data_IF_828808671481
#
_entry.id   IF_828808671481
#
_cell.length_a   1.000
_cell.length_b   1.000
_cell.length_c   1.000
_cell.angle_alpha   90.00
_cell.angle_beta   90.00
_cell.angle_gamma   90.00
#
_symmetry.space_group_name_H-M   'P 1'
#
loop_
_entity.id
_entity.type
_entity.pdbx_description
1 polymer ?
#
# COMPACT_ATOMS: atom_id res chain seq x y z
N UNK A 1 24.86 49.05 18.76
CA UNK A 1 24.66 47.91 18.02
C UNK A 1 24.20 46.88 19.25
N UNK A 2 23.25 46.19 19.13
CA UNK A 2 22.62 45.15 20.22
C UNK A 2 21.82 44.19 19.43
N UNK A 3 22.79 43.22 19.20
CA UNK A 3 21.88 42.01 18.72
C UNK A 3 22.57 40.31 19.31
N UNK A 4 22.34 40.72 21.05
CA UNK A 4 23.26 39.59 21.49
C UNK A 4 21.78 39.07 23.15
N UNK A 5 20.90 38.64 22.33
CA UNK A 5 20.17 37.79 22.88
C UNK A 5 19.11 36.47 22.49
N UNK A 6 19.45 36.25 21.42
CA UNK A 6 18.75 35.31 21.29
C UNK A 6 19.21 34.19 20.17
N UNK A 7 19.89 32.99 21.40
CA UNK A 7 20.88 31.72 20.67
C UNK A 7 20.55 31.11 22.03
N UNK A 8 19.79 31.02 23.09
CA UNK A 8 19.56 30.21 24.07
C UNK A 8 18.58 29.12 24.48
N UNK A 9 17.69 29.14 23.70
CA UNK A 9 16.22 28.73 24.02
C UNK A 9 15.79 27.60 23.03
N UNK A 10 16.98 27.03 22.33
CA UNK A 10 16.50 25.44 21.74
C UNK A 10 17.13 24.30 22.15
N UNK A 11 18.14 24.73 23.14
CA UNK A 11 18.66 23.19 23.13
C UNK A 11 17.98 22.49 24.54
N UNK A 12 16.80 22.67 24.74
CA UNK A 12 16.40 22.03 25.74
C UNK A 12 15.04 21.04 25.38
N UNK A 13 14.98 21.19 24.15
CA UNK A 13 13.25 20.15 24.04
C UNK A 13 14.04 19.02 22.64
N UNK A 14 14.95 19.02 22.70
CA UNK A 14 15.47 18.17 22.09
C UNK A 14 15.56 16.54 22.90
N UNK A 15 15.81 16.84 24.52
CA UNK A 15 16.08 15.63 25.35
C UNK A 15 14.75 14.73 25.64
N UNK A 16 13.64 15.43 25.27
CA UNK A 16 12.13 14.75 25.25
C UNK A 16 11.44 13.67 24.47
N UNK A 17 12.20 13.53 23.51
CA UNK A 17 12.04 12.42 22.63
C UNK A 17 12.71 10.83 22.66
N UNK A 18 11.96 10.11 23.35
CA UNK A 18 12.38 8.70 23.66
C UNK A 18 12.91 7.89 22.32
N UNK A 19 14.10 8.13 22.20
CA UNK A 19 14.95 7.16 21.26
C UNK A 19 14.58 5.66 20.76
N UNK A 20 13.58 5.20 21.30
CA UNK A 20 12.97 3.82 21.17
C UNK A 20 13.30 3.27 19.35
N UNK A 21 14.10 3.28 19.18
CA UNK A 21 14.83 2.81 17.82
C UNK A 21 15.53 1.14 18.76
N UNK A 22 14.41 0.55 18.83
CA UNK A 22 14.59 -0.76 18.88
C UNK A 22 14.29 -1.21 17.37
N UNK A 23 15.03 -1.46 16.80
CA UNK A 23 15.70 -1.93 15.13
C UNK A 23 15.22 -3.55 15.79
N UNK A 24 14.02 -3.75 15.73
CA UNK A 24 14.41 -5.67 15.73
C UNK A 24 13.84 -6.12 14.97
N UNK A 25 14.30 -6.24 13.99
CA UNK A 25 14.38 -7.03 13.05
C UNK A 25 12.49 -8.15 12.77
N UNK A 26 11.96 -7.59 12.39
CA UNK A 26 10.97 -8.75 12.01
C UNK A 26 10.02 -7.42 10.68
N UNK A 27 10.81 -8.37 9.53
CA UNK A 27 10.15 -8.10 8.21
C UNK A 27 8.65 -8.66 8.12
N UNK A 28 7.60 -7.87 9.30
CA UNK A 28 6.22 -7.89 9.07
C UNK A 28 6.21 -6.76 8.34
N UNK A 29 6.30 -7.55 6.77
CA UNK A 29 5.09 -7.36 5.93
C UNK A 29 4.28 -6.09 6.63
N UNK A 30 3.96 -4.84 5.95
CA UNK A 30 3.06 -4.38 6.45
C UNK A 30 1.74 -4.62 6.35
N UNK A 31 1.00 -5.24 7.14
CA UNK A 31 -0.63 -5.80 7.20
C UNK A 31 -1.17 -5.38 7.17
N UNK A 32 -0.82 -3.60 8.02
CA UNK A 32 -1.57 -2.24 7.45
C UNK A 32 -1.39 -1.45 6.33
N UNK A 33 -1.45 -2.64 4.93
CA UNK A 33 -1.82 -2.07 4.10
C UNK A 33 -3.24 -1.62 4.46
N UNK A 34 -3.25 -0.31 4.15
CA UNK A 34 -4.44 0.25 4.30
C UNK A 34 -5.36 -0.60 3.23
N UNK A 35 -6.33 -0.80 4.30
CA UNK A 35 -7.46 -1.62 3.16
C UNK A 35 -8.37 -0.38 2.28
N UNK A 36 -7.80 -1.09 1.01
CA UNK A 36 -8.63 -0.16 -0.09
C UNK A 36 -10.16 -0.22 -0.45
N UNK A 37 -10.60 1.25 -0.57
CA UNK A 37 -12.38 1.47 -0.46
C UNK A 37 -12.52 0.39 -1.64
N UNK A 38 -13.91 -0.26 -1.48
CA UNK A 38 -14.02 -1.51 -2.84
C UNK A 38 -13.94 -1.30 -4.28
N UNK A 39 -13.28 -2.01 -4.93
CA UNK A 39 -13.59 -1.68 -6.50
C UNK A 39 -12.99 -0.10 -6.48
N UNK A 40 -11.94 0.38 -6.86
CA UNK A 40 -11.94 2.24 -7.00
C UNK A 40 -11.66 2.04 -8.39
N UNK A 41 -11.53 1.07 -9.05
CA UNK A 41 -11.34 1.30 -10.79
C UNK A 41 -11.39 -0.30 -11.05
N UNK A 42 -12.17 -0.64 -12.16
CA UNK A 42 -12.20 -1.70 -12.79
C UNK A 42 -10.49 -2.90 -13.46
N UNK A 43 -9.57 -1.16 -13.07
CA UNK A 43 -8.35 -1.55 -13.28
C UNK A 43 -7.36 -1.33 -12.13
N UNK A 44 -7.06 -1.94 -12.05
CA UNK A 44 -5.95 -2.07 -10.90
C UNK A 44 -4.54 -1.98 -11.08
N UNK A 45 -3.46 -1.01 -10.68
CA UNK A 45 -2.11 -1.70 -10.61
C UNK A 45 -1.40 -2.21 -9.10
N UNK A 46 -0.75 -3.11 -9.25
CA UNK A 46 0.24 -3.82 -8.28
C UNK A 46 1.76 -3.99 -8.35
N UNK A 47 2.58 -3.79 -7.80
CA UNK A 47 3.78 -3.90 -7.90
C UNK A 47 4.24 -5.23 -7.95
N UNK A 48 4.17 -5.82 -9.04
CA UNK A 48 4.37 -7.29 -9.25
C UNK A 48 4.66 -7.27 -10.99
N UNK A 49 4.78 -8.35 -11.40
CA UNK A 49 4.33 -9.14 -12.57
C UNK A 49 3.63 -10.12 -12.97
N UNK A 50 2.82 -10.34 -14.00
CA UNK A 50 1.51 -11.25 -14.29
C UNK A 50 2.87 -12.79 -14.20
N UNK A 51 2.24 -13.52 -13.35
CA UNK A 51 2.22 -14.81 -13.45
C UNK A 51 1.77 -15.84 -14.33
N UNK A 52 1.88 -17.03 -14.64
CA UNK A 52 1.26 -18.25 -15.66
C UNK A 52 -0.02 -18.13 -15.35
N UNK A 53 -0.73 -17.82 -14.39
CA UNK A 53 -1.92 -18.00 -14.25
C UNK A 53 -2.16 -15.91 -13.76
N UNK A 54 -1.61 -15.20 -14.34
CA UNK A 54 -2.45 -13.91 -13.87
C UNK A 54 -3.74 -13.32 -13.92
N UNK A 55 -4.51 -14.19 -14.21
CA UNK A 55 -6.10 -14.02 -13.70
C UNK A 55 -6.82 -14.23 -12.33
N UNK A 56 -6.05 -15.55 -11.95
CA UNK A 56 -5.80 -15.89 -10.82
C UNK A 56 -5.04 -15.07 -9.87
N UNK A 57 -3.89 -14.37 -9.93
CA UNK A 57 -2.71 -13.68 -9.47
C UNK A 57 -3.62 -12.40 -9.17
N UNK A 58 -4.61 -11.80 -10.18
CA UNK A 58 -5.14 -10.67 -10.09
C UNK A 58 -6.43 -10.35 -8.77
N UNK A 59 -6.87 -11.86 -9.09
CA UNK A 59 -7.91 -12.12 -8.14
C UNK A 59 -7.58 -12.30 -6.44
N UNK A 60 -6.54 -13.00 -6.43
CA UNK A 60 -6.07 -13.07 -4.89
C UNK A 60 -4.95 -11.93 -4.34
N UNK A 61 -4.96 -11.13 -5.22
CA UNK A 61 -4.17 -9.38 -4.62
C UNK A 61 -5.38 -8.61 -4.76
N UNK A 62 -6.64 -8.70 -6.01
CA UNK A 62 -8.01 -7.68 -5.34
C UNK A 62 -8.32 -8.33 -4.02
N UNK A 63 -8.72 -9.74 -3.56
CA UNK A 63 -8.89 -10.15 -2.53
C UNK A 63 -8.50 -10.28 -1.16
N UNK A 64 -6.95 -10.10 -1.02
CA UNK A 64 -6.35 -9.71 -0.13
C UNK A 64 -6.03 -8.51 0.39
N UNK A 65 -5.94 -7.38 -0.84
CA UNK A 65 -6.16 -5.87 -0.50
C UNK A 65 -7.42 -5.15 0.00
N UNK A 66 -8.68 -5.81 -0.22
CA UNK A 66 -10.02 -5.08 -0.40
C UNK A 66 -10.10 -5.62 1.59
N UNK A 67 -11.30 -4.64 1.43
CA UNK A 67 -12.42 -5.19 2.86
C UNK A 67 -13.07 -7.00 2.91
N UNK A 68 -12.96 -7.37 3.58
CA UNK A 68 -13.22 -8.93 3.67
C UNK A 68 -14.98 -9.12 3.69
N UNK A 69 -15.55 -8.45 3.89
CA UNK A 69 -17.28 -8.02 3.63
C UNK A 69 -17.62 -8.09 2.10
N UNK A 70 -16.29 -7.78 1.36
CA UNK A 70 -17.03 -7.89 -0.31
C UNK A 70 -16.68 -9.21 -0.65
N UNK A 71 -18.03 -9.50 -1.45
CA UNK A 71 -17.55 -11.38 -2.17
C UNK A 71 -17.98 -11.10 -3.79
N UNK A 72 -16.75 -11.44 -4.16
CA UNK A 72 -16.87 -11.20 -5.44
C UNK A 72 -17.45 -12.68 -6.10
N UNK A 73 -18.42 -11.88 -6.67
CA UNK A 73 -19.08 -12.98 -8.34
C UNK A 73 -17.85 -13.69 -8.80
N UNK A 74 -18.16 -14.64 -9.79
CA UNK A 74 -16.98 -14.49 -11.05
C UNK A 74 -17.07 -13.88 -11.60
N UNK A 75 -15.91 -13.12 -11.20
CA UNK A 75 -15.44 -12.39 -12.15
C UNK A 75 -14.26 -12.93 -13.11
N UNK A 76 -13.98 -12.35 -13.98
CA UNK A 76 -13.00 -12.10 -15.00
C UNK A 76 -11.91 -11.07 -15.21
N UNK A 77 -11.15 -11.87 -14.99
CA UNK A 77 -9.46 -10.37 -14.64
C UNK A 77 -8.84 -10.85 -15.45
N UNK A 78 -8.16 -9.56 -16.65
CA UNK A 78 -7.05 -9.90 -17.60
C UNK A 78 -5.69 -9.14 -16.44
N UNK A 79 -4.50 -10.16 -16.54
CA UNK A 79 -3.33 -10.10 -16.42
C UNK A 79 -2.42 -9.10 -17.50
N UNK A 80 -2.18 -7.98 -17.26
CA UNK A 80 -1.31 -7.20 -18.64
C UNK A 80 0.28 -6.96 -17.52
N UNK A 81 1.54 -7.62 -18.19
CA UNK A 81 2.63 -6.56 -17.46
C UNK A 81 2.29 -5.42 -17.87
N UNK A 82 3.01 -4.49 -17.12
CA UNK A 82 3.30 -3.27 -17.45
C UNK A 82 4.81 -2.83 -17.22
N UNK A 83 5.31 -1.83 -17.56
CA UNK A 83 6.66 -1.11 -17.68
C UNK A 83 6.91 -1.13 -16.57
N UNK A 84 7.97 -1.31 -15.81
CA UNK A 84 8.88 -1.18 -14.59
C UNK A 84 8.41 -2.02 -13.52
N UNK A 85 8.13 -3.71 -13.35
CA UNK A 85 7.04 -4.35 -12.99
C UNK A 85 6.43 -4.24 -11.93
N UNK A 86 5.13 -3.83 -12.86
CA UNK A 86 4.13 -3.62 -12.74
C UNK A 86 2.97 -4.31 -12.93
N UNK A 87 2.24 -4.66 -12.47
CA UNK A 87 0.95 -5.55 -13.15
C UNK A 87 -0.20 -4.69 -13.32
N UNK A 88 -0.91 -4.92 -14.33
CA UNK A 88 -2.16 -4.49 -14.57
C UNK A 88 -3.04 -5.33 -14.23
N UNK A 89 -4.23 -5.62 -13.53
CA UNK A 89 -5.62 -6.02 -13.39
C UNK A 89 -6.19 -5.45 -14.08
N UNK A 90 -6.75 -5.97 -15.11
CA UNK A 90 -8.38 -5.51 -15.75
C UNK A 90 -9.32 -6.81 -15.62
N UNK A 91 -10.50 -6.14 -14.73
CA UNK A 91 -11.23 -7.00 -14.74
C UNK A 91 -12.85 -6.20 -14.95
N UNK A 92 -13.40 -6.18 -16.22
CA UNK A 92 -14.15 -5.17 -16.87
C UNK A 92 -15.51 -6.00 -16.26
N UNK A 93 -15.77 -7.06 -15.88
CA UNK A 93 -17.23 -7.72 -15.11
C UNK A 93 -17.31 -7.50 -14.10
N UNK A 94 -16.07 -6.35 -13.48
CA UNK A 94 -16.59 -6.76 -11.49
C UNK A 94 -17.84 -5.14 -11.76
N UNK A 95 -18.60 -5.38 -10.63
CA UNK A 95 -19.57 -4.64 -10.05
C UNK A 95 -18.52 -3.80 -8.98
N UNK A 96 -18.33 -2.79 -9.36
CA UNK A 96 -17.63 -1.25 -8.72
C UNK A 96 -18.57 -0.47 -8.24
N UNK A 97 -18.67 -0.06 -6.96
CA UNK A 97 -19.73 1.07 -6.58
C UNK A 97 -19.80 2.14 -7.22
#
# INVERSE_FOLDING_TARGET
>A
MKFVAIFLVTCVLFSLFPSHLSQGEESRMNINAERRPWCPSKIQMFDTNCEVDGAKQCLDLLISTWDPSVRLTRVSCICSDFPYRNMMCSCPNMICP
#
